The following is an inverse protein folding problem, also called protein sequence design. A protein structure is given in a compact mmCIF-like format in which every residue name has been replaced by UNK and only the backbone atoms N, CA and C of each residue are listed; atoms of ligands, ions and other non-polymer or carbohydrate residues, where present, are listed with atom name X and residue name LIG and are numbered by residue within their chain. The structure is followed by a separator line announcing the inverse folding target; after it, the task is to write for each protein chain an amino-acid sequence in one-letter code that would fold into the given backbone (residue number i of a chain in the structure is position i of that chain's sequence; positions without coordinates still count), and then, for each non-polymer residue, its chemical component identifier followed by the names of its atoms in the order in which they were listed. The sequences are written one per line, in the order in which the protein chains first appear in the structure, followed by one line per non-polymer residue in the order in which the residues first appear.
data_IF_014809947697
#
_entry.id   IF_014809947697
#
_cell.length_a   1.000
_cell.length_b   1.000
_cell.length_c   1.000
_cell.angle_alpha   90.00
_cell.angle_beta   90.00
_cell.angle_gamma   90.00
#
_symmetry.space_group_name_H-M   'P 1'
#
loop_
_entity.id
_entity.type
_entity.pdbx_description
1 polymer ?
#
# COMPACT_ATOMS: atom_id res chain seq x y z
N UNK A 1 20.55 -5.27 2.40
CA UNK A 1 20.00 -6.48 3.48
C UNK A 1 18.70 -6.55 3.29
N UNK A 2 17.79 -7.41 2.92
CA UNK A 2 16.06 -7.26 2.54
C UNK A 2 15.34 -7.85 4.05
N UNK A 3 14.52 -7.00 4.41
CA UNK A 3 13.41 -6.77 4.94
C UNK A 3 12.07 -6.69 4.60
N UNK A 4 11.28 -8.26 4.85
CA UNK A 4 10.02 -8.24 4.37
C UNK A 4 8.86 -7.75 5.75
N UNK A 5 7.89 -7.00 5.28
CA UNK A 5 7.02 -6.45 6.20
C UNK A 5 5.86 -7.07 5.98
N UNK A 6 5.06 -8.35 6.65
CA UNK A 6 3.47 -8.11 6.54
C UNK A 6 2.48 -7.37 6.99
N UNK A 7 1.68 -6.39 6.36
CA UNK A 7 0.48 -5.80 6.91
C UNK A 7 -0.65 -6.01 6.50
N UNK A 8 -1.39 -6.14 7.91
CA UNK A 8 -3.12 -6.68 7.45
C UNK A 8 -3.85 -4.96 7.15
N UNK A 9 -4.39 -4.54 6.84
CA UNK A 9 -5.43 -3.39 6.07
C UNK A 9 -6.90 -3.58 6.58
N UNK A 10 -7.77 -2.96 7.04
CA UNK A 10 -9.22 -3.18 7.66
C UNK A 10 -10.05 -2.04 6.70
N UNK A 11 -10.57 -2.41 5.56
CA UNK A 11 -10.80 -1.01 5.09
C UNK A 11 -12.79 -0.71 5.88
N UNK A 12 -12.67 0.56 6.47
CA UNK A 12 -14.66 0.68 6.61
C UNK A 12 -14.96 1.18 5.15
N UNK A 13 -15.86 0.85 4.65
CA UNK A 13 -16.56 1.34 3.71
C UNK A 13 -16.92 2.42 3.50
N UNK A 14 -17.43 2.81 4.98
CA UNK A 14 -18.41 3.73 5.30
C UNK A 14 -18.11 5.08 5.04
N UNK A 15 -16.62 4.97 5.64
CA UNK A 15 -15.75 5.89 5.76
C UNK A 15 -14.17 6.01 4.78
N UNK A 16 -14.29 4.99 4.00
CA UNK A 16 -13.13 4.87 3.21
C UNK A 16 -14.28 5.27 1.85
N UNK A 17 -13.47 6.21 1.16
CA UNK A 17 -14.18 6.48 0.00
C UNK A 17 -13.07 5.76 -1.34
N UNK A 18 -14.06 4.50 -1.77
CA UNK A 18 -13.59 4.06 -2.55
C UNK A 18 -13.30 4.63 -4.14
N UNK A 19 -12.24 4.68 -4.77
CA UNK A 19 -11.75 4.99 -5.78
C UNK A 19 -12.67 4.88 -7.23
N UNK A 20 -13.52 5.66 -7.58
CA UNK A 20 -14.16 5.63 -8.68
C UNK A 20 -13.87 4.81 -10.17
N UNK A 21 -12.29 5.49 -10.40
CA UNK A 21 -12.00 4.45 -11.76
C UNK A 21 -11.05 3.55 -11.64
N UNK A 22 -10.51 2.99 -10.39
CA UNK A 22 -9.45 2.56 -9.88
C UNK A 22 -10.00 1.53 -8.81
N UNK A 23 -8.49 0.45 -8.44
CA UNK A 23 -8.72 -0.20 -7.72
C UNK A 23 -7.89 0.19 -6.27
N UNK A 24 -8.70 -0.38 -5.32
CA UNK A 24 -8.19 -0.01 -4.04
C UNK A 24 -6.40 -0.35 -4.21
N UNK A 25 -6.56 -1.59 -4.46
CA UNK A 25 -5.05 -1.97 -4.36
C UNK A 25 -3.91 -1.21 -4.91
N UNK A 26 -4.03 -0.55 -6.11
CA UNK A 26 -3.51 0.31 -6.63
C UNK A 26 -3.18 2.00 -5.45
N UNK A 27 -3.90 1.93 -4.96
CA UNK A 27 -4.16 3.27 -3.68
C UNK A 27 -3.25 2.82 -2.58
N UNK A 28 -3.25 1.60 -2.21
CA UNK A 28 -2.56 1.50 -1.27
C UNK A 28 -1.17 0.94 -1.60
N UNK A 29 -0.72 0.69 -2.93
CA UNK A 29 0.11 0.37 -3.59
C UNK A 29 1.01 1.45 -3.37
N UNK A 30 0.18 2.47 -3.90
CA UNK A 30 0.84 4.77 -4.41
C UNK A 30 1.37 4.96 -2.95
N UNK A 31 0.41 4.68 -1.80
CA UNK A 31 0.97 5.36 -0.73
C UNK A 31 1.61 5.04 0.19
N UNK A 32 2.53 3.33 -0.04
CA UNK A 32 3.21 2.56 0.54
C UNK A 32 4.67 3.28 -0.03
N UNK A 33 4.28 3.27 -1.35
CA UNK A 33 5.50 4.30 -2.34
C UNK A 33 5.53 5.43 -1.98
N UNK A 34 4.59 6.23 -1.37
CA UNK A 34 4.90 8.09 -1.33
C UNK A 34 5.48 7.55 0.59
N UNK A 35 5.08 6.94 1.65
CA UNK A 35 6.10 6.83 2.70
C UNK A 35 7.10 6.94 2.80
N UNK A 36 7.69 5.72 2.26
CA UNK A 36 8.88 5.02 1.85
C UNK A 36 9.54 6.36 1.09
N UNK A 37 9.24 6.84 0.12
CA UNK A 37 10.06 7.94 -0.64
C UNK A 37 11.02 8.79 -0.44
N UNK A 38 10.84 9.23 1.26
CA UNK A 38 11.87 10.38 1.25
C UNK A 38 12.63 9.56 2.52
N UNK A 39 12.66 8.20 2.58
CA UNK A 39 13.48 7.46 3.75
C UNK A 39 14.69 7.13 2.47
N UNK A 40 16.22 8.03 2.87
CA UNK A 40 17.31 7.41 2.41
C UNK A 40 17.75 5.94 2.39
N UNK A 41 18.07 5.19 1.57
CA UNK A 41 18.24 4.06 1.54
C UNK A 41 17.61 2.86 1.53
N UNK A 42 15.89 2.97 1.78
CA UNK A 42 15.00 2.17 1.66
C UNK A 42 14.51 2.60 0.17
N UNK A 43 14.18 1.01 -0.28
CA UNK A 43 13.80 0.97 -1.25
C UNK A 43 12.87 -0.38 -1.77
N UNK A 44 11.95 -0.11 -2.51
CA UNK A 44 10.49 -0.99 -2.24
C UNK A 44 10.67 -2.10 -3.27
N UNK A 45 11.34 -3.23 -2.89
CA UNK A 45 11.77 -4.60 -4.13
C UNK A 45 10.16 -5.00 -4.72
N UNK A 46 9.53 -5.54 -3.65
CA UNK A 46 8.12 -5.98 -4.20
C UNK A 46 7.02 -5.56 -3.25
N UNK A 47 6.10 -5.41 -4.27
CA UNK A 47 4.44 -5.12 -2.92
C UNK A 47 3.64 -6.07 -3.41
N UNK A 48 2.61 -7.02 -2.51
CA UNK A 48 2.18 -8.22 -2.97
C UNK A 48 0.76 -7.60 -2.45
N UNK A 49 -1.03 -7.27 -2.62
CA UNK A 49 -1.72 -6.99 -2.02
C UNK A 49 -2.55 -7.98 -2.24
N UNK A 50 -3.39 -8.91 -1.52
CA UNK A 50 -4.16 -9.68 -1.38
C UNK A 50 -5.41 -9.22 -0.92
N UNK A 51 -6.45 -9.42 -1.65
CA UNK A 51 -7.48 -9.02 -1.21
C UNK A 51 -8.56 -9.89 -0.42
N UNK A 52 -9.41 -10.01 0.52
CA UNK A 52 -10.36 -11.07 1.17
C UNK A 52 -11.59 -10.69 1.31
#
# INVERSE_FOLDING_TARGET
MLVKVFLTLEIDEEEYHMPVDGFVDDEIREALHEFIYDIDGLDIKHIKIVSE
#
